data_IF_614413392973
#
_entry.id   IF_614413392973
#
_cell.length_a   1.000
_cell.length_b   1.000
_cell.length_c   1.000
_cell.angle_alpha   90.00
_cell.angle_beta   90.00
_cell.angle_gamma   90.00
#
_symmetry.space_group_name_H-M   'P 1'
#
loop_
_entity.id
_entity.type
_entity.pdbx_description
1 polymer ?
#
# COMPACT_ATOMS: atom_id res chain seq x y z
N UNK A 1 -6.70 29.08 -2.42
CA UNK A 1 -6.39 28.98 -1.16
C UNK A 1 -5.01 27.50 -0.98
N UNK A 2 -4.64 27.93 0.04
CA UNK A 2 -3.47 27.16 0.78
C UNK A 2 -3.78 26.04 1.08
N UNK A 3 -4.90 25.56 1.73
CA UNK A 3 -5.91 24.53 2.14
C UNK A 3 -5.99 23.18 1.02
N UNK A 4 -6.15 24.00 0.10
CA UNK A 4 -6.69 22.92 -1.58
C UNK A 4 -5.21 22.73 -2.19
N UNK A 5 -4.08 23.01 -1.57
CA UNK A 5 -3.11 22.59 -3.02
C UNK A 5 -2.47 21.57 -1.72
N UNK A 6 -2.70 21.62 -0.57
CA UNK A 6 -2.15 20.30 0.76
C UNK A 6 -3.24 19.25 0.11
N UNK A 7 -4.23 19.62 0.10
CA UNK A 7 -5.24 18.28 -0.08
C UNK A 7 -5.01 17.46 -1.06
N UNK A 8 -4.52 18.48 -2.31
CA UNK A 8 -4.39 17.71 -3.56
C UNK A 8 -3.08 16.91 -3.77
N UNK A 9 -2.08 17.68 -2.84
CA UNK A 9 -0.57 16.69 -2.69
C UNK A 9 -0.82 15.31 -1.77
N UNK A 10 -1.60 15.66 -0.53
CA UNK A 10 -1.74 14.14 0.06
C UNK A 10 -2.65 13.15 -1.07
N UNK A 11 -3.61 13.50 -1.56
CA UNK A 11 -4.11 12.59 -2.40
C UNK A 11 -3.41 12.08 -3.27
N UNK A 12 -2.54 12.98 -4.01
CA UNK A 12 -1.35 12.42 -5.24
C UNK A 12 -0.39 11.38 -4.05
N UNK A 13 -0.15 11.41 -3.07
CA UNK A 13 0.85 10.83 -1.73
C UNK A 13 -0.13 9.61 -1.51
N UNK A 14 -0.87 9.80 -1.48
CA UNK A 14 -1.96 8.47 -1.05
C UNK A 14 -1.94 7.45 -2.11
N UNK A 15 -2.34 7.89 -3.14
CA UNK A 15 -2.39 6.92 -4.77
C UNK A 15 -0.97 6.42 -5.10
N UNK A 16 -0.14 7.52 -4.63
CA UNK A 16 1.08 6.58 -4.67
C UNK A 16 1.91 5.59 -4.23
N UNK A 17 1.26 6.10 -2.81
CA UNK A 17 1.52 5.13 -1.64
C UNK A 17 0.75 3.67 -1.62
N UNK A 18 -0.79 3.80 -2.18
CA UNK A 18 -1.19 2.59 -2.29
C UNK A 18 -1.01 2.25 -3.11
N UNK A 19 -0.33 2.32 -4.34
CA UNK A 19 0.22 1.84 -5.25
C UNK A 19 1.54 0.81 -4.92
N UNK A 20 2.37 1.27 -3.96
CA UNK A 20 3.31 0.87 -3.58
C UNK A 20 2.99 -0.57 -2.18
N UNK A 21 1.91 -0.11 -1.78
CA UNK A 21 1.14 -0.94 -0.60
C UNK A 21 0.77 -2.15 -1.79
N UNK A 22 0.43 -2.21 -2.51
CA UNK A 22 -0.18 -3.50 -3.54
C UNK A 22 0.78 -3.82 -3.82
N UNK A 23 1.96 -3.84 -4.58
CA UNK A 23 3.86 -3.88 -5.13
C UNK A 23 3.84 -4.89 -3.77
N UNK A 24 4.09 -3.76 -3.02
CA UNK A 24 4.92 -4.61 -2.00
C UNK A 24 4.23 -6.06 -1.10
N UNK A 25 3.09 -5.75 -1.16
CA UNK A 25 2.27 -7.10 -0.60
C UNK A 25 1.75 -8.04 -1.13
N UNK A 26 2.23 -8.09 -2.72
CA UNK A 26 2.01 -8.56 -3.81
C UNK A 26 0.45 -9.31 -3.54
N UNK A 27 -0.07 -8.12 -3.72
CA UNK A 27 -1.59 -8.12 -3.92
C UNK A 27 -2.31 -7.31 -5.29
N UNK A 28 -3.13 -8.28 -5.76
CA UNK A 28 -3.46 -8.02 -7.78
C UNK A 28 -3.89 -6.37 -6.98
N UNK A 29 -3.33 -6.11 -8.22
CA UNK A 29 -2.45 -6.28 -9.65
C UNK A 29 -1.37 -6.78 -9.75
N UNK A 30 -0.48 -6.51 -9.13
CA UNK A 30 0.83 -6.45 -8.68
C UNK A 30 1.18 -8.40 -9.44
N UNK A 31 1.24 -8.77 -8.58
CA UNK A 31 1.44 -10.22 -8.36
C UNK A 31 0.48 -11.06 -7.51
N UNK A 32 0.38 -12.41 -7.83
CA UNK A 32 -0.78 -13.55 -6.81
C UNK A 32 0.75 -14.84 -6.72
N UNK A 33 1.03 -14.97 -5.51
CA UNK A 33 1.60 -16.05 -4.75
C UNK A 33 1.49 -17.36 -5.26
N UNK A 34 0.31 -17.21 -5.46
CA UNK A 34 -0.59 -18.92 -6.14
C UNK A 34 -0.42 -19.01 -7.53
N UNK A 35 0.48 -18.49 -8.84
CA UNK A 35 0.41 -18.51 -9.84
C UNK A 35 1.63 -20.13 -10.00
N UNK A 36 0.66 -20.81 -10.32
CA UNK A 36 1.47 -22.26 -10.63
C UNK A 36 1.84 -22.93 -11.34
N UNK A 37 3.08 -23.59 -11.40
CA UNK A 37 3.50 -24.97 -11.87
C UNK A 37 5.32 -24.73 -12.86
N UNK A 38 5.10 -24.08 -13.55
CA UNK A 38 6.48 -24.10 -14.63
C UNK A 38 7.89 -22.85 -14.14
N UNK A 39 7.53 -22.06 -13.44
CA UNK A 39 8.81 -21.21 -13.18
C UNK A 39 8.90 -20.43 -12.03
N UNK A 40 8.36 -20.83 -11.09
CA UNK A 40 7.92 -19.86 -9.57
C UNK A 40 8.38 -21.50 -8.04
N UNK A 41 8.70 -22.39 -9.25
CA UNK A 41 8.93 -23.49 -8.20
C UNK A 41 10.53 -22.77 -6.82
N UNK A 42 10.61 -21.74 -6.98
CA UNK A 42 11.81 -21.29 -6.08
C UNK A 42 10.86 -20.65 -4.90
N UNK A 43 9.49 -19.96 -5.16
CA UNK A 43 8.89 -19.01 -4.28
C UNK A 43 7.94 -20.07 -3.11
N UNK A 44 7.24 -21.00 -3.67
CA UNK A 44 6.60 -21.99 -3.57
C UNK A 44 6.78 -23.08 -3.25
N UNK A 45 7.92 -23.34 -3.59
CA UNK A 45 9.29 -24.82 -3.29
C UNK A 45 9.82 -24.22 -1.79
N UNK A 46 9.96 -23.07 -1.56
CA UNK A 46 10.49 -22.47 -0.09
C UNK A 46 9.79 -22.73 1.35
N UNK A 47 8.26 -22.31 0.49
CA UNK A 47 7.56 -22.44 1.72
C UNK A 47 7.28 -24.06 2.08
N UNK A 48 7.15 -24.45 1.20
CA UNK A 48 6.69 -25.91 1.21
C UNK A 48 7.78 -26.84 1.48
N UNK A 49 8.80 -26.49 1.99
CA UNK A 49 10.02 -27.04 2.84
C UNK A 49 10.23 -26.75 4.53
N UNK A 50 9.28 -25.70 4.70
CA UNK A 50 8.74 -25.18 6.13
C UNK A 50 7.89 -26.60 6.53
N UNK A 51 7.85 -26.67 8.06
CA UNK A 51 6.98 -27.62 8.54
C UNK A 51 5.93 -26.45 9.33
N UNK A 52 5.04 -27.25 9.91
CA UNK A 52 3.76 -26.06 10.27
C UNK A 52 3.78 -25.00 11.29
N UNK A 53 5.00 -24.88 12.35
CA UNK A 53 5.01 -23.92 12.90
C UNK A 53 6.06 -22.99 12.15
N UNK A 54 7.02 -22.97 11.27
CA UNK A 54 7.76 -22.35 10.61
C UNK A 54 7.17 -21.68 9.58
N UNK A 55 6.12 -22.53 8.73
CA UNK A 55 4.98 -21.67 8.17
C UNK A 55 4.23 -20.80 8.63
N UNK A 56 3.87 -21.19 9.84
CA UNK A 56 2.83 -19.86 10.50
C UNK A 56 3.85 -18.35 10.97
N UNK A 57 5.14 -18.83 11.43
CA UNK A 57 5.64 -17.68 11.43
C UNK A 57 6.01 -16.62 9.63
N UNK A 58 5.98 -17.50 8.87
CA UNK A 58 6.16 -17.23 7.47
C UNK A 58 4.80 -16.13 7.31
N UNK A 59 3.98 -16.82 7.55
CA UNK A 59 2.37 -16.36 7.20
C UNK A 59 2.18 -14.85 8.37
N UNK A 60 2.45 -15.11 9.48
CA UNK A 60 2.93 -14.15 10.35
C UNK A 60 3.40 -12.81 9.70
N UNK A 61 4.61 -12.83 9.37
CA UNK A 61 5.55 -12.06 8.97
C UNK A 61 4.58 -11.34 8.06
N UNK A 62 4.38 -11.72 6.67
CA UNK A 62 3.37 -11.70 5.73
C UNK A 62 2.68 -10.67 5.82
N UNK A 63 1.55 -11.21 7.39
CA UNK A 63 0.49 -10.46 7.93
C UNK A 63 0.73 -9.37 8.40
N UNK A 64 2.06 -9.19 9.43
CA UNK A 64 2.24 -8.11 9.32
C UNK A 64 2.59 -7.05 8.65
N UNK A 65 3.24 -7.08 7.66
CA UNK A 65 4.28 -6.26 6.40
C UNK A 65 2.86 -5.87 6.38
N UNK A 66 1.29 -6.41 5.92
CA UNK A 66 0.17 -5.90 5.62
C UNK A 66 -0.09 -4.53 6.26
N UNK A 67 -0.45 -5.13 7.54
CA UNK A 67 -0.82 -4.46 9.16
C UNK A 67 0.17 -3.46 8.59
N UNK A 68 1.64 -3.06 8.92
CA UNK A 68 2.45 -2.24 8.70
C UNK A 68 1.87 -1.13 7.51
N UNK A 69 1.85 -1.61 6.48
CA UNK A 69 1.95 -0.73 5.24
C UNK A 69 0.54 -0.19 5.05
N UNK A 70 -0.56 -0.85 6.09
CA UNK A 70 -1.81 -0.38 5.99
C UNK A 70 -2.03 0.76 6.73
N UNK A 71 -1.02 0.54 8.43
CA UNK A 71 -0.78 1.40 9.34
C UNK A 71 -0.26 2.99 9.32
N UNK A 72 0.54 2.96 8.03
CA UNK A 72 0.98 4.26 7.73
C UNK A 72 0.68 4.51 6.72
N UNK A 73 -0.55 4.19 5.74
CA UNK A 73 -1.56 5.03 4.53
C UNK A 73 -2.79 5.34 6.12
N UNK A 74 -3.38 5.09 6.71
CA UNK A 74 -4.41 5.42 7.73
C UNK A 74 -3.41 6.32 8.04
N UNK A 75 -2.35 6.30 8.63
CA UNK A 75 -1.65 7.87 9.13
C UNK A 75 -1.40 9.13 8.45
N UNK A 76 -1.41 8.61 6.82
CA UNK A 76 -1.05 9.38 5.71
C UNK A 76 -2.19 10.58 5.66
N UNK A 77 -2.82 9.62 5.55
CA UNK A 77 -4.26 9.84 5.11
C UNK A 77 -5.03 11.17 6.03
N UNK A 78 -4.71 10.28 7.88
CA UNK A 78 -5.05 11.54 8.89
C UNK A 78 -4.25 12.30 9.78
N UNK A 79 -3.29 12.91 9.44
CA UNK A 79 -1.80 13.24 10.57
C UNK A 79 -2.82 13.93 11.72
N UNK A 80 -2.56 13.07 13.04
CA UNK A 80 -2.87 13.92 14.17
C UNK A 80 -4.25 13.87 14.09
N UNK A 81 -5.01 13.03 15.07
CA UNK A 81 -6.44 13.08 14.54
C UNK A 81 -6.45 13.38 16.92
N UNK A 82 -7.63 14.58 16.78
CA UNK A 82 -6.91 14.93 18.18
C UNK A 82 -8.22 15.40 18.82
N UNK A 83 -8.85 13.66 18.83
CA UNK A 83 -10.36 13.62 19.67
C UNK A 83 -10.08 12.89 21.24
N UNK A 84 -9.12 12.96 21.55
CA UNK A 84 -8.89 12.04 22.37
C UNK A 84 -8.26 10.20 22.14
N UNK A 85 -7.34 9.90 22.90
CA UNK A 85 -6.62 8.50 23.08
C UNK A 85 -7.72 7.34 22.85
N UNK A 86 -8.75 7.15 23.36
CA UNK A 86 -9.83 6.17 23.11
C UNK A 86 -10.43 6.32 21.51
N UNK A 87 -10.92 7.36 21.02
CA UNK A 87 -11.45 7.70 19.73
C UNK A 87 -10.67 7.93 18.70
N UNK A 88 -9.68 8.18 19.04
CA UNK A 88 -8.34 8.38 17.65
C UNK A 88 -7.84 6.61 17.52
N UNK A 89 -8.03 5.83 18.73
CA UNK A 89 -7.25 4.29 18.27
C UNK A 89 -8.64 3.81 17.25
N UNK A 90 -9.70 3.82 18.12
CA UNK A 90 -10.97 3.50 17.25
C UNK A 90 -10.79 3.93 15.80
N UNK A 91 -11.06 5.01 15.87
CA UNK A 91 -10.53 5.90 14.14
C UNK A 91 -9.71 5.17 13.50
N UNK A 92 -8.80 4.61 14.49
CA UNK A 92 -7.56 4.48 13.11
C UNK A 92 -7.53 2.83 13.20
N UNK A 93 -7.68 2.07 13.72
CA UNK A 93 -8.36 0.88 13.43
C UNK A 93 -9.22 0.64 12.65
N UNK A 94 -10.83 1.18 12.30
CA UNK A 94 -11.74 1.56 11.07
C UNK A 94 -10.72 2.35 10.06
N UNK A 95 -9.89 2.60 10.18
CA UNK A 95 -9.18 2.78 9.18
C UNK A 95 -8.13 2.10 8.05
N UNK A 96 -7.80 1.26 9.47
CA UNK A 96 -6.96 -0.22 8.32
C UNK A 96 -7.89 -0.68 7.91
N UNK A 97 -9.29 -1.36 8.81
CA UNK A 97 -10.04 -2.06 8.53
C UNK A 97 -11.10 -1.78 7.05
N UNK A 98 -11.16 -0.19 6.76
CA UNK A 98 -11.37 0.23 5.52
C UNK A 98 -10.80 -0.44 4.56
N UNK A 99 -9.13 0.12 5.00
CA UNK A 99 -8.15 -0.17 3.63
C UNK A 99 -8.09 -1.40 3.18
N UNK A 100 -8.24 -2.55 4.15
CA UNK A 100 -8.25 -3.91 3.61
C UNK A 100 -9.46 -4.07 3.00
N UNK A 101 -10.12 -3.75 3.32
CA UNK A 101 -11.67 -4.03 2.34
C UNK A 101 -11.86 -3.48 0.93
N UNK A 102 -11.21 -2.38 1.24
CA UNK A 102 -10.73 -1.44 -0.44
C UNK A 102 -9.51 -2.59 -1.06
N UNK A 103 -8.56 -2.99 -0.50
CA UNK A 103 -7.67 -3.93 -1.14
C UNK A 103 -8.51 -5.20 -1.68
N UNK A 104 -9.11 -5.86 -0.90
CA UNK A 104 -9.68 -7.21 -0.98
C UNK A 104 -11.15 -6.76 -2.44
N UNK A 105 -11.54 -5.62 -1.97
CA UNK A 105 -12.72 -5.37 -3.56
C UNK A 105 -11.68 -5.49 -4.91
N UNK A 106 -10.60 -4.36 -4.47
CA UNK A 106 -9.67 -4.65 -5.67
C UNK A 106 -8.91 -5.98 -6.46
N UNK A 107 -8.75 -6.68 -4.88
CA UNK A 107 -8.65 -8.10 -5.88
C UNK A 107 -9.53 -9.30 -6.46
N UNK A 108 -10.93 -8.73 -6.16
CA UNK A 108 -12.09 -9.56 -6.51
C UNK A 108 -12.21 -8.76 -7.95
N UNK A 109 -11.90 -7.87 -8.33
CA UNK A 109 -12.72 -7.04 -9.25
C UNK A 109 -11.90 -7.21 -10.39
N UNK A 110 -9.91 -7.01 -10.24
CA UNK A 110 -8.94 -7.02 -11.06
C UNK A 110 -8.32 -8.39 -11.37
N UNK A 111 -8.10 -8.26 -12.62
CA UNK A 111 -7.33 -9.10 -13.53
C UNK A 111 -5.51 -8.98 -13.26
N UNK A 112 -5.22 -10.08 -12.77
CA UNK A 112 -3.30 -10.14 -12.67
C UNK A 112 -2.75 -9.04 -13.95
N UNK A 113 -2.02 -8.32 -13.31
CA UNK A 113 -1.18 -7.46 -15.03
C UNK A 113 -0.12 -8.71 -15.21
N UNK A 114 -0.06 -8.88 -16.55
CA UNK A 114 1.79 -9.09 -16.76
C UNK A 114 2.65 -8.75 -16.23
N UNK A 115 3.35 -9.05 -15.42
CA UNK A 115 4.78 -9.10 -15.14
C UNK A 115 5.78 -7.91 -15.70
N UNK A 116 5.81 -7.66 -16.99
CA UNK A 116 6.21 -6.81 -17.64
C UNK A 116 6.12 -5.05 -17.06
N UNK A 117 4.29 -5.27 -16.71
CA UNK A 117 4.17 -4.17 -16.64
C UNK A 117 3.83 -3.52 -15.09
N UNK A 118 4.55 -4.52 -13.94
CA UNK A 118 4.93 -4.21 -12.95
C UNK A 118 5.72 -3.41 -12.55
N UNK A 119 6.88 -3.15 -13.34
CA UNK A 119 7.94 -1.94 -12.89
C UNK A 119 7.33 -1.19 -13.52
N UNK A 120 6.38 -0.38 -14.80
CA UNK A 120 5.86 0.62 -15.23
C UNK A 120 4.99 0.81 -14.25
N UNK A 121 4.33 0.15 -13.14
CA UNK A 121 3.33 0.75 -12.04
C UNK A 121 4.35 1.64 -11.15
N UNK A 122 5.31 0.82 -10.76
CA UNK A 122 6.27 1.28 -9.58
C UNK A 122 6.40 2.96 -10.20
N UNK A 123 6.73 3.04 -11.89
CA UNK A 123 7.38 4.49 -12.02
C UNK A 123 6.13 5.38 -12.37
N UNK A 124 5.24 4.87 -12.71
CA UNK A 124 3.78 5.79 -11.98
C UNK A 124 3.60 6.02 -10.51
N UNK A 125 3.98 5.39 -9.82
CA UNK A 125 3.78 5.56 -8.17
C UNK A 125 4.97 6.83 -7.90
N UNK A 126 6.36 6.39 -8.52
CA UNK A 126 6.83 6.84 -8.62
C UNK A 126 6.70 8.67 -8.98
N UNK A 127 6.54 8.85 -10.11
CA UNK A 127 5.64 10.04 -11.01
C UNK A 127 4.74 10.46 -9.91
N UNK A 128 4.01 9.70 -9.90
CA UNK A 128 2.89 10.76 -8.72
C UNK A 128 3.35 11.04 -7.51
N UNK A 129 4.74 10.63 -7.07
CA UNK A 129 4.92 10.95 -5.48
C UNK A 129 5.93 12.54 -6.26
N UNK A 130 6.45 12.46 -7.01
CA UNK A 130 7.58 13.65 -7.53
C UNK A 130 6.31 14.81 -7.85
N UNK A 131 4.57 14.76 -8.42
CA UNK A 131 3.93 15.82 -8.65
C UNK A 131 3.62 16.18 -7.28
N UNK A 132 3.59 15.46 -6.33
CA UNK A 132 2.98 15.65 -5.19
C UNK A 132 3.93 16.35 -4.49
N UNK A 133 5.37 16.24 -4.71
CA UNK A 133 6.43 17.13 -3.82
C UNK A 133 6.13 18.27 -4.88
N UNK A 134 6.75 18.31 -6.30
CA UNK A 134 6.22 19.81 -6.98
C UNK A 134 5.14 20.53 -6.91
N UNK A 135 3.97 19.66 -6.37
CA UNK A 135 2.74 20.81 -6.25
C UNK A 135 3.18 21.76 -4.55
N UNK A 136 3.78 20.95 -3.59
CA UNK A 136 3.50 21.46 -2.48
C UNK A 136 5.29 22.01 -2.23
N UNK A 137 5.99 22.25 -3.34
CA UNK A 137 7.55 22.72 -3.27
C UNK A 137 6.94 24.31 -4.03
N UNK A 138 6.47 24.08 -5.30
CA UNK A 138 6.04 25.23 -5.65
C UNK A 138 5.29 25.90 -5.22
N UNK A 139 3.79 25.71 -4.98
CA UNK A 139 2.54 26.20 -4.60
C UNK A 139 2.43 27.21 -3.39
N UNK A 140 3.49 25.69 -2.43
CA UNK A 140 3.56 26.17 -0.76
C UNK A 140 4.89 27.02 -0.43
N UNK A 141 5.86 27.24 -1.56
CA UNK A 141 7.19 27.43 -1.14
C UNK A 141 7.51 28.46 -2.14
N UNK A 142 6.58 29.10 -2.75
CA UNK A 142 6.66 30.21 -3.72
C UNK A 142 8.28 31.00 -3.18
N UNK A 143 8.49 30.73 -4.65
CA UNK A 143 9.96 32.01 -5.04
C UNK A 143 9.84 32.92 -4.25
N UNK A 144 10.23 33.53 -3.61
CA UNK A 144 11.31 34.65 -3.35
C UNK A 144 12.05 34.58 -4.12
#
# INVERSE_FOLDING_TARGET
DRSSIHSVAILLCALAFFIILLMENCRVPADDPNTHLELTMIHEAMILDYAGPDLALILYGASLKLWLFASFFVILLFPAISVGLLLSSVIFLAGIVATVIVIGIIESSIARYRFIKVPQMLIGAFGLSLLALFFLIFFDGGIK
#
